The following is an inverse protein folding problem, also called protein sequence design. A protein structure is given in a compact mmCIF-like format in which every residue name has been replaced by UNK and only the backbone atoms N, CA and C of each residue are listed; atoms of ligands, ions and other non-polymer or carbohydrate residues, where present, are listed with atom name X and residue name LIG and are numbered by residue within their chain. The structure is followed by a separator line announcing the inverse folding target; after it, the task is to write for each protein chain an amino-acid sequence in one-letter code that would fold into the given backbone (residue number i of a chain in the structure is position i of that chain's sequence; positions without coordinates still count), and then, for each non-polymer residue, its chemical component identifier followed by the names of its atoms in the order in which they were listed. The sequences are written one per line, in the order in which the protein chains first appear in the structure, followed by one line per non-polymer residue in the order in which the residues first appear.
data_IF_734475450228
#
_entry.id   IF_734475450228
#
_cell.length_a   1.000
_cell.length_b   1.000
_cell.length_c   1.000
_cell.angle_alpha   90.00
_cell.angle_beta   90.00
_cell.angle_gamma   90.00
#
_symmetry.space_group_name_H-M   'P 1'
#
loop_
_entity.id
_entity.type
_entity.pdbx_description
1 polymer ?
#
# COMPACT_ATOMS: atom_id res chain seq x y z
N UNK A 1 -22.07 -11.93 16.19
CA UNK A 1 -21.02 -10.13 16.33
C UNK A 1 -19.57 -10.53 16.14
N UNK A 2 -18.55 -11.36 16.18
CA UNK A 2 -17.14 -11.58 16.31
C UNK A 2 -16.39 -11.59 15.28
N UNK A 3 -17.37 -12.38 14.10
CA UNK A 3 -16.89 -11.94 12.82
C UNK A 3 -16.59 -11.22 11.72
N UNK A 4 -17.83 -9.91 11.96
CA UNK A 4 -18.10 -8.71 11.46
C UNK A 4 -16.82 -7.85 11.74
N UNK A 5 -16.21 -7.97 13.30
CA UNK A 5 -15.45 -7.05 14.02
C UNK A 5 -14.02 -7.30 13.52
N UNK A 6 -13.63 -8.87 13.42
CA UNK A 6 -12.51 -9.55 12.48
C UNK A 6 -12.33 -8.92 11.06
N UNK A 7 -13.03 -9.19 10.20
CA UNK A 7 -13.65 -8.57 8.64
C UNK A 7 -12.80 -6.80 8.79
N UNK A 8 -13.55 -6.40 9.47
CA UNK A 8 -13.34 -4.91 9.32
C UNK A 8 -11.35 -4.87 10.15
N UNK A 9 -11.34 -5.65 10.98
CA UNK A 9 -9.91 -5.16 11.20
C UNK A 9 -8.60 -6.24 10.13
N UNK A 10 -8.85 -7.23 9.46
CA UNK A 10 -8.07 -7.55 8.52
C UNK A 10 -8.52 -6.46 6.96
N UNK A 11 -9.60 -5.72 6.84
CA UNK A 11 -9.45 -5.28 5.73
C UNK A 11 -8.63 -3.71 6.43
N UNK A 12 -8.38 -2.96 7.58
CA UNK A 12 -7.75 -2.30 7.86
C UNK A 12 -6.69 -2.55 7.91
N UNK A 13 -5.77 -4.23 8.12
CA UNK A 13 -4.81 -3.95 8.09
C UNK A 13 -4.07 -4.39 7.07
N UNK A 14 -5.06 -4.54 5.91
CA UNK A 14 -4.53 -4.70 4.07
C UNK A 14 -4.13 -2.85 3.59
N UNK A 15 -5.23 -1.80 4.52
CA UNK A 15 -4.71 -0.47 3.92
C UNK A 15 -3.16 -0.20 4.69
N UNK A 16 -2.85 -0.70 6.01
CA UNK A 16 -1.67 -0.75 6.62
C UNK A 16 -0.44 -1.50 5.54
N UNK A 17 -0.81 -2.88 5.18
CA UNK A 17 0.40 -3.25 4.53
C UNK A 17 0.63 -2.71 3.05
N UNK A 18 -0.83 -1.66 2.38
CA UNK A 18 -0.49 -0.89 1.38
C UNK A 18 0.33 0.03 1.95
N UNK A 19 0.29 0.46 3.03
CA UNK A 19 1.26 1.45 3.36
C UNK A 19 2.54 1.56 3.56
N UNK A 20 2.79 0.36 4.09
CA UNK A 20 4.11 -0.21 3.84
C UNK A 20 4.39 -0.22 2.71
N UNK A 21 4.23 -0.89 1.88
CA UNK A 21 4.65 -1.42 0.82
C UNK A 21 4.50 0.25 -0.26
N UNK A 22 3.73 1.37 -0.37
CA UNK A 22 4.01 2.44 -0.56
C UNK A 22 4.68 3.71 0.24
N UNK A 23 5.57 3.21 1.13
CA UNK A 23 6.80 4.01 1.62
C UNK A 23 7.90 3.52 1.08
N UNK A 24 7.89 2.48 1.02
CA UNK A 24 8.89 1.53 0.23
C UNK A 24 8.86 1.92 -1.34
N UNK A 25 8.04 2.03 -2.07
CA UNK A 25 8.06 2.76 -3.20
C UNK A 25 8.44 4.10 -3.19
N UNK A 26 7.81 4.98 -2.43
CA UNK A 26 8.66 6.13 -2.23
C UNK A 26 9.59 6.84 -1.97
N UNK A 27 10.39 5.73 -0.85
CA UNK A 27 11.52 5.54 -0.51
C UNK A 27 13.14 5.38 -2.05
N UNK A 28 12.50 4.53 -2.77
CA UNK A 28 13.08 4.04 -3.78
C UNK A 28 13.00 4.99 -4.88
N UNK A 29 11.70 5.43 -5.04
CA UNK A 29 11.62 6.75 -5.94
C UNK A 29 12.19 8.16 -5.85
N UNK A 30 12.42 8.59 -4.31
CA UNK A 30 13.43 9.48 -4.03
C UNK A 30 14.46 9.25 -3.71
N UNK A 31 14.78 7.99 -3.38
CA UNK A 31 16.71 7.85 -2.99
C UNK A 31 17.71 7.54 -4.03
N UNK A 32 17.17 6.03 -5.06
CA UNK A 32 17.68 5.67 -5.79
C UNK A 32 17.58 6.27 -7.29
N UNK A 33 16.23 6.66 -7.42
CA UNK A 33 15.57 7.36 -8.60
C UNK A 33 15.93 8.90 -8.82
N UNK A 34 16.15 9.57 -7.45
CA UNK A 34 16.00 10.98 -7.47
C UNK A 34 15.13 11.79 -7.96
N UNK A 35 13.89 11.06 -7.83
CA UNK A 35 12.70 11.63 -8.44
C UNK A 35 12.42 12.82 -6.96
N UNK A 36 11.95 14.19 -7.50
CA UNK A 36 11.52 15.67 -6.23
C UNK A 36 10.30 15.29 -5.52
N UNK A 37 10.94 14.72 -4.48
CA UNK A 37 10.30 14.47 -2.95
C UNK A 37 8.92 15.59 -3.10
N UNK A 38 7.44 14.86 -2.90
CA UNK A 38 5.95 15.64 -2.96
C UNK A 38 5.20 14.84 -2.49
N UNK A 39 4.56 15.56 -2.05
CA UNK A 39 2.89 15.07 -1.07
C UNK A 39 1.98 14.03 -2.78
N UNK A 40 2.07 14.46 -3.47
CA UNK A 40 2.16 13.84 -5.07
C UNK A 40 2.53 12.46 -5.61
N UNK A 41 3.79 12.37 -5.27
CA UNK A 41 4.77 11.68 -5.34
C UNK A 41 4.25 10.35 -4.16
N UNK A 42 4.63 10.75 -3.34
CA UNK A 42 3.72 9.73 -1.99
C UNK A 42 2.68 9.09 -2.31
N UNK A 43 1.84 9.82 -2.64
CA UNK A 43 0.24 9.83 -2.99
C UNK A 43 0.13 8.19 -4.01
N UNK A 44 0.65 8.68 -5.34
CA UNK A 44 1.20 7.75 -6.30
C UNK A 44 1.48 6.46 -5.53
N UNK A 45 2.76 6.82 -5.29
CA UNK A 45 3.56 5.68 -4.19
C UNK A 45 2.39 4.49 -3.24
N UNK A 46 1.64 5.51 -2.96
CA UNK A 46 0.72 4.79 -2.00
C UNK A 46 -0.21 3.95 -3.19
N UNK A 47 -0.86 4.44 -3.77
CA UNK A 47 -1.94 4.32 -4.72
C UNK A 47 -1.15 2.98 -5.30
N UNK A 48 -0.17 3.32 -5.99
CA UNK A 48 0.78 1.69 -6.57
C UNK A 48 1.17 0.93 -5.46
N UNK A 49 0.73 1.16 -4.26
CA UNK A 49 0.83 0.11 -3.35
C UNK A 49 -0.15 -0.56 -2.93
N UNK A 50 -1.32 -0.19 -2.91
CA UNK A 50 -2.62 -0.18 -2.53
C UNK A 50 -2.96 -1.48 -3.76
N UNK A 51 -2.64 -0.96 -5.42
CA UNK A 51 -3.11 -2.04 -6.56
C UNK A 51 -2.58 -3.19 -6.30
N UNK A 52 -1.32 -3.13 -5.96
CA UNK A 52 -0.32 -4.01 -5.81
C UNK A 52 -0.85 -5.30 -4.82
N UNK A 53 -1.51 -4.54 -3.30
CA UNK A 53 -1.69 -5.65 -2.85
C UNK A 53 -3.33 -6.41 -2.84
N UNK A 54 -3.94 -5.65 -4.08
CA UNK A 54 -5.02 -5.65 -4.65
C UNK A 54 -5.33 -7.01 -5.02
N UNK A 55 -4.15 -6.55 -6.31
CA UNK A 55 -3.65 -7.51 -7.62
C UNK A 55 -3.34 -8.88 -6.88
N UNK A 56 -2.33 -9.01 -5.89
CA UNK A 56 -2.20 -10.27 -5.21
C UNK A 56 -3.16 -10.96 -4.35
N UNK A 57 -4.00 -10.32 -3.61
CA UNK A 57 -5.08 -10.89 -3.51
C UNK A 57 -5.97 -11.42 -4.34
N UNK A 58 -6.32 -10.66 -5.40
CA UNK A 58 -6.74 -11.39 -6.69
C UNK A 58 -6.51 -12.66 -7.17
N UNK A 59 -4.69 -13.07 -6.95
CA UNK A 59 -3.96 -14.18 -7.39
C UNK A 59 -4.45 -15.38 -6.60
N UNK A 60 -4.92 -16.51 -7.41
CA UNK A 60 -5.00 -17.84 -7.40
C UNK A 60 -3.77 -18.61 -6.74
N UNK A 61 -3.04 -18.43 -6.47
CA UNK A 61 -1.82 -19.19 -5.98
C UNK A 61 -1.12 -18.77 -4.14
#
# INVERSE_FOLDING_TARGET
MSHLGAEILLRLAKAVAALVVGVVVYAVMVGPLGATPGPELALLSWLSGAAFILLVETSPI
#
